data_IF_670729065703
#
_entry.id   IF_670729065703
#
_cell.length_a   1.000
_cell.length_b   1.000
_cell.length_c   1.000
_cell.angle_alpha   90.00
_cell.angle_beta   90.00
_cell.angle_gamma   90.00
#
_symmetry.space_group_name_H-M   'P 1'
#
loop_
_entity.id
_entity.type
_entity.pdbx_description
1 polymer ?
#
# COMPACT_ATOMS: atom_id res chain seq x y z
N UNK A 1 7.55 4.60 -9.05
CA UNK A 1 7.24 4.55 -7.70
C UNK A 1 7.75 5.54 -7.01
N UNK A 2 7.40 7.18 -7.39
CA UNK A 2 8.24 8.67 -7.02
C UNK A 2 8.12 7.91 -4.52
N UNK A 3 7.12 7.84 -4.27
CA UNK A 3 6.78 7.92 -3.19
C UNK A 3 8.12 6.71 -2.31
N UNK A 4 8.22 5.72 -3.09
CA UNK A 4 8.84 4.56 -2.37
C UNK A 4 10.46 4.82 -2.50
N UNK A 5 10.92 5.55 -3.84
CA UNK A 5 12.16 5.72 -4.26
C UNK A 5 12.55 7.22 -3.41
N UNK A 6 11.89 7.82 -3.11
CA UNK A 6 12.00 9.37 -2.37
C UNK A 6 11.87 8.63 -0.96
N UNK A 7 11.24 7.85 -0.05
CA UNK A 7 11.13 7.06 1.16
C UNK A 7 12.35 6.18 1.48
N UNK A 8 12.80 5.69 0.36
CA UNK A 8 14.22 4.85 0.59
C UNK A 8 15.62 5.88 0.72
N UNK A 9 15.22 7.57 0.37
CA UNK A 9 16.21 8.28 0.61
C UNK A 9 16.14 8.85 1.73
N UNK A 10 14.65 8.63 2.57
CA UNK A 10 14.74 9.07 3.79
C UNK A 10 14.88 8.29 5.34
N UNK A 11 14.53 6.95 4.62
CA UNK A 11 14.93 5.65 5.12
C UNK A 11 17.00 5.75 5.63
N UNK A 12 17.47 5.66 4.19
CA UNK A 12 18.74 5.82 4.42
C UNK A 12 19.77 6.94 5.14
N UNK A 13 19.05 8.47 5.46
CA UNK A 13 19.24 9.16 6.02
C UNK A 13 19.03 9.02 7.73
N UNK A 14 18.17 8.08 8.08
CA UNK A 14 18.02 7.57 9.65
C UNK A 14 17.19 6.56 9.43
N UNK A 15 18.14 5.27 9.40
CA UNK A 15 17.73 3.60 9.12
C UNK A 15 16.83 3.36 10.41
N UNK A 16 15.93 2.94 10.21
CA UNK A 16 14.70 2.68 11.63
C UNK A 16 14.79 0.97 11.64
N UNK A 17 15.29 0.30 10.63
CA UNK A 17 15.97 -1.06 10.91
C UNK A 17 17.19 -1.53 11.27
N UNK A 18 17.77 -1.55 12.69
CA UNK A 18 19.29 -1.97 12.69
C UNK A 18 20.23 -0.87 13.51
N UNK A 19 19.63 0.54 13.42
CA UNK A 19 19.97 1.71 13.17
C UNK A 19 20.79 1.95 12.62
N UNK A 20 21.83 3.13 13.19
CA UNK A 20 23.15 3.74 12.03
C UNK A 20 23.69 2.65 11.37
N UNK A 21 23.86 1.38 11.52
CA UNK A 21 24.61 0.28 11.00
C UNK A 21 23.38 -0.32 10.49
N UNK A 22 22.18 -0.04 10.51
CA UNK A 22 21.33 -0.52 9.57
C UNK A 22 21.30 -0.60 8.02
N UNK A 23 20.46 -1.21 7.34
CA UNK A 23 20.72 -1.54 5.36
C UNK A 23 20.82 -0.48 5.08
N UNK A 24 21.25 -0.13 3.87
CA UNK A 24 21.29 1.67 3.16
C UNK A 24 20.93 0.82 1.62
N UNK A 25 19.82 1.47 1.19
CA UNK A 25 19.74 1.27 -0.17
C UNK A 25 21.17 2.46 -1.31
N UNK A 26 21.23 1.97 -2.43
CA UNK A 26 22.13 2.12 -3.19
C UNK A 26 21.60 3.21 -3.77
N UNK A 27 21.78 4.53 -4.31
CA UNK A 27 21.80 5.64 -4.41
C UNK A 27 20.60 5.85 -6.05
N UNK A 28 20.97 5.10 -7.05
CA UNK A 28 20.02 4.51 -7.96
C UNK A 28 18.82 4.22 -7.77
N UNK A 29 18.56 3.99 -6.88
CA UNK A 29 17.24 3.27 -6.11
C UNK A 29 16.44 4.45 -5.60
N UNK A 30 17.24 5.50 -5.37
CA UNK A 30 16.55 6.56 -4.25
C UNK A 30 15.91 7.50 -5.10
N UNK A 31 15.29 8.48 -4.82
CA UNK A 31 14.81 9.38 -5.70
C UNK A 31 14.86 10.87 -4.45
N UNK A 32 15.94 12.05 -5.50
CA UNK A 32 15.51 13.27 -4.74
C UNK A 32 17.20 13.77 -4.18
N UNK A 33 18.29 12.72 -4.92
CA UNK A 33 19.61 13.05 -4.75
C UNK A 33 20.15 13.61 -3.77
N UNK A 34 19.47 14.68 -2.33
CA UNK A 34 19.74 14.64 -1.51
C UNK A 34 18.45 14.32 -0.51
N UNK A 35 18.73 14.57 1.09
CA UNK A 35 17.19 14.35 1.78
C UNK A 35 16.51 15.03 2.18
N UNK A 36 16.50 16.33 1.91
CA UNK A 36 15.65 17.84 1.66
C UNK A 36 14.67 17.34 0.75
N UNK A 37 15.11 17.00 -0.77
CA UNK A 37 15.16 16.68 -1.79
C UNK A 37 14.73 15.71 -2.18
N UNK A 38 14.94 14.47 -1.35
CA UNK A 38 13.94 13.28 -1.11
C UNK A 38 12.64 13.37 -0.68
N UNK A 39 12.85 14.29 0.68
CA UNK A 39 11.73 14.76 1.43
C UNK A 39 10.58 15.46 0.55
N UNK A 40 11.02 16.10 -0.12
CA UNK A 40 9.83 17.14 -0.89
C UNK A 40 9.56 16.14 -2.06
N UNK A 41 9.73 15.53 -2.67
CA UNK A 41 9.32 14.18 -3.90
C UNK A 41 8.27 13.50 -2.80
N UNK A 42 8.45 13.02 -1.88
CA UNK A 42 8.28 12.32 -0.84
C UNK A 42 6.15 12.82 -0.25
N UNK A 43 6.95 13.95 -0.02
CA UNK A 43 5.30 14.62 0.45
C UNK A 43 4.34 15.02 -0.61
N UNK A 44 5.06 15.64 -1.69
CA UNK A 44 4.52 16.02 -2.70
C UNK A 44 3.75 14.95 -3.58
N UNK A 45 4.69 13.42 -3.55
CA UNK A 45 3.52 12.19 -3.61
C UNK A 45 2.85 11.95 -3.21
N UNK A 46 2.97 11.82 -1.40
CA UNK A 46 2.48 11.97 -0.51
C UNK A 46 0.41 12.73 -0.65
N UNK A 47 0.96 13.29 -1.32
CA UNK A 47 -0.23 14.38 -1.56
C UNK A 47 -1.24 13.43 -2.61
N UNK A 48 -0.65 13.61 -3.98
CA UNK A 48 -1.26 12.48 -4.83
C UNK A 48 -1.76 11.22 -4.55
N UNK A 49 -0.99 10.47 -3.26
CA UNK A 49 -1.30 9.05 -3.08
C UNK A 49 -2.88 9.60 -2.23
N UNK A 50 -2.91 9.90 -1.32
CA UNK A 50 -3.98 10.83 -0.15
C UNK A 50 -5.07 10.88 -1.52
N UNK A 51 -4.94 11.98 -2.05
CA UNK A 51 -6.51 12.49 -2.65
C UNK A 51 -6.75 11.24 -3.45
N UNK A 52 -5.98 10.57 -4.71
CA UNK A 52 -6.95 8.99 -5.18
C UNK A 52 -6.69 8.39 -4.27
N UNK A 53 -6.55 8.21 -3.01
CA UNK A 53 -6.71 7.22 -2.27
C UNK A 53 -8.67 8.07 -1.65
N UNK A 54 -8.85 8.96 -1.44
CA UNK A 54 -9.73 9.47 -1.02
C UNK A 54 -11.09 9.76 -2.11
N UNK A 55 -10.60 10.12 -2.17
CA UNK A 55 -11.54 10.61 -3.90
C UNK A 55 -12.46 8.57 -4.70
N UNK A 56 -11.03 8.03 -4.39
CA UNK A 56 -11.63 6.59 -5.17
C UNK A 56 -12.70 5.86 -3.85
N UNK A 57 -12.19 6.42 -3.09
CA UNK A 57 -12.65 5.28 -1.45
C UNK A 57 -14.51 5.99 -1.79
N UNK A 58 -14.45 7.89 -1.63
CA UNK A 58 -15.69 8.43 -1.86
C UNK A 58 -16.54 7.54 -2.73
N UNK A 59 -16.05 7.55 -3.96
CA UNK A 59 -16.63 7.14 -5.15
C UNK A 59 -17.11 5.44 -4.79
N UNK A 60 -16.16 4.84 -4.54
CA UNK A 60 -16.74 2.77 -3.52
C UNK A 60 -17.92 3.55 -2.44
N UNK A 61 -17.84 3.91 -1.66
CA UNK A 61 -18.79 4.10 -0.27
C UNK A 61 -20.08 4.58 -0.97
N UNK A 62 -20.22 5.76 -1.81
CA UNK A 62 -21.71 6.53 -2.53
C UNK A 62 -21.87 5.42 -3.57
N UNK A 63 -21.06 4.81 -4.69
CA UNK A 63 -21.66 4.09 -5.62
C UNK A 63 -22.22 2.50 -4.36
N UNK A 64 -22.17 1.95 -3.36
CA UNK A 64 -21.58 1.04 -2.50
C UNK A 64 -21.55 0.04 -3.29
N UNK A 65 -20.59 0.06 -3.85
CA UNK A 65 -19.82 -0.65 -4.66
C UNK A 65 -18.62 -2.05 -3.68
N UNK A 66 -18.84 -1.09 -2.36
CA UNK A 66 -17.96 -2.07 -1.09
C UNK A 66 -18.63 -3.51 -1.21
N UNK A 67 -20.35 -3.29 -1.22
CA UNK A 67 -21.24 -4.82 -1.02
C UNK A 67 -20.74 -5.76 -1.94
N UNK A 68 -20.26 -5.49 -3.06
CA UNK A 68 -19.91 -6.37 -3.96
C UNK A 68 -18.45 -6.89 -4.46
N UNK A 69 -17.55 -5.74 -4.44
CA UNK A 69 -16.07 -5.60 -4.43
C UNK A 69 -15.38 -6.33 -3.48
N UNK A 70 -15.71 -6.09 -2.04
CA UNK A 70 -14.75 -6.62 -0.57
C UNK A 70 -15.26 -8.33 -0.42
N UNK A 71 -14.21 -8.45 0.33
CA UNK A 71 -13.94 -9.67 0.53
C UNK A 71 -15.95 -9.85 2.15
N UNK A 72 -17.05 -11.30 1.62
CA UNK A 72 -18.12 -11.40 1.62
C UNK A 72 -17.74 -12.53 2.94
N UNK A 73 -18.91 -13.01 3.87
CA UNK A 73 -18.82 -13.89 4.22
C UNK A 73 -19.26 -15.03 3.10
N UNK A 74 -19.42 -15.28 2.22
CA UNK A 74 -19.43 -16.21 1.34
C UNK A 74 -18.07 -16.22 0.51
N UNK A 75 -16.89 -15.57 0.33
CA UNK A 75 -16.02 -15.63 -0.20
C UNK A 75 -15.52 -16.80 1.11
N UNK A 76 -15.30 -16.68 2.24
CA UNK A 76 -14.77 -17.33 3.25
C UNK A 76 -15.33 -18.63 3.14
N UNK A 77 -16.51 -19.07 2.95
CA UNK A 77 -17.12 -20.73 2.82
C UNK A 77 -16.38 -20.88 1.57
N UNK A 78 -16.40 -20.06 0.68
CA UNK A 78 -15.81 -20.77 -0.35
C UNK A 78 -14.17 -21.49 -0.42
N UNK A 79 -13.80 -20.41 0.17
CA UNK A 79 -11.91 -20.53 0.65
C UNK A 79 -11.96 -21.74 1.61
N UNK A 80 -12.80 -22.49 2.10
CA UNK A 80 -13.06 -23.25 3.63
C UNK A 80 -13.42 -24.55 2.87
N UNK A 81 -14.84 -24.22 1.95
CA UNK A 81 -15.60 -25.34 1.61
C UNK A 81 -15.68 -25.60 0.09
N UNK A 82 -15.08 -24.99 -0.79
CA UNK A 82 -15.61 -24.77 -1.92
C UNK A 82 -14.83 -25.66 -3.11
N UNK A 83 -15.29 -26.56 -3.73
CA UNK A 83 -14.59 -27.67 -4.41
C UNK A 83 -14.41 -26.86 -6.24
N UNK A 84 -14.46 -25.79 -6.31
CA UNK A 84 -14.80 -24.64 -7.68
C UNK A 84 -13.42 -24.44 -7.58
N UNK A 85 -12.75 -24.67 -8.39
CA UNK A 85 -11.18 -23.36 -8.03
C UNK A 85 -11.03 -22.06 -8.55
N UNK A 86 -12.12 -21.93 -9.82
CA UNK A 86 -12.32 -20.63 -10.31
C UNK A 86 -12.99 -19.48 -9.39
N UNK A 87 -14.32 -20.28 -8.19
CA UNK A 87 -14.72 -19.32 -7.45
C UNK A 87 -13.43 -19.32 -6.34
N UNK A 88 -12.73 -19.74 -5.65
CA UNK A 88 -11.97 -19.99 -5.15
C UNK A 88 -10.62 -18.32 -5.37
N UNK A 89 -10.21 -18.67 -6.45
CA UNK A 89 -9.28 -17.98 -7.01
C UNK A 89 -9.87 -16.56 -6.74
N UNK A 90 -11.03 -16.58 -7.30
CA UNK A 90 -11.80 -15.12 -6.67
C UNK A 90 -11.85 -14.28 -5.87
N UNK A 91 -12.42 -15.42 -4.64
CA UNK A 91 -11.96 -15.32 -3.45
C UNK A 91 -10.97 -14.94 -3.14
N UNK A 92 -9.94 -15.56 -2.71
CA UNK A 92 -8.92 -14.89 -2.81
C UNK A 92 -8.27 -13.81 -3.55
N UNK A 93 -8.00 -13.55 -4.36
CA UNK A 93 -8.71 -12.47 -5.01
C UNK A 93 -8.79 -10.94 -4.26
N UNK A 94 -9.96 -11.10 -3.77
CA UNK A 94 -11.24 -10.22 -3.34
C UNK A 94 -10.74 -10.26 -1.50
N UNK A 95 -9.88 -10.89 -1.07
CA UNK A 95 -9.19 -11.25 0.21
C UNK A 95 -7.79 -10.25 0.37
N UNK A 96 -7.55 -10.66 -1.08
CA UNK A 96 -6.14 -9.65 -0.84
C UNK A 96 -6.42 -8.24 -1.49
N UNK A 97 -7.30 -7.56 -1.76
CA UNK A 97 -7.69 -6.60 -2.54
C UNK A 97 -8.46 -5.60 -0.72
N UNK A 98 -9.18 -6.86 -0.23
CA UNK A 98 -9.45 -5.89 1.14
C UNK A 98 -8.36 -5.77 1.69
N UNK A 99 -7.79 -7.02 2.02
CA UNK A 99 -6.54 -7.20 3.22
C UNK A 99 -5.50 -5.42 2.97
N UNK A 100 -5.33 -5.08 1.39
CA UNK A 100 -4.38 -3.89 1.73
C UNK A 100 -4.93 -2.72 1.88
N UNK A 101 -6.28 -2.67 1.83
CA UNK A 101 -7.32 -1.12 2.38
C UNK A 101 -6.85 -0.71 3.90
N UNK A 102 -6.65 -1.58 4.71
CA UNK A 102 -6.17 -1.01 5.94
C UNK A 102 -4.43 -0.77 5.85
N UNK A 103 -4.04 -1.09 5.29
CA UNK A 103 -2.07 -1.17 4.66
C UNK A 103 -2.24 0.50 4.51
N UNK A 104 -3.03 0.77 3.18
CA UNK A 104 -2.99 2.20 2.64
C UNK A 104 -3.17 3.19 3.43
N UNK A 105 -4.28 3.39 4.11
CA UNK A 105 -4.89 3.89 5.40
C UNK A 105 -3.74 4.05 6.42
N UNK A 106 -3.38 3.01 7.01
CA UNK A 106 -2.62 3.03 8.17
C UNK A 106 -1.08 4.08 7.15
N UNK A 107 -0.80 4.17 5.94
CA UNK A 107 0.34 4.37 5.53
C UNK A 107 0.31 6.14 5.47
N UNK A 108 -1.33 6.57 5.22
CA UNK A 108 -1.42 7.90 5.29
C UNK A 108 -1.28 8.61 6.42
N UNK A 109 -2.18 7.69 7.54
CA UNK A 109 -2.67 8.36 8.66
C UNK A 109 -0.86 8.32 9.80
N UNK A 110 -0.56 7.48 9.51
CA UNK A 110 1.38 7.42 9.94
C UNK A 110 2.38 8.91 9.15
N UNK A 111 2.10 8.77 8.12
CA UNK A 111 2.56 9.78 7.00
C UNK A 111 2.37 11.21 7.59
N UNK A 112 0.65 11.46 7.88
CA UNK A 112 0.20 12.83 7.81
C UNK A 112 0.63 13.14 9.53
N UNK A 113 0.82 12.26 10.13
CA UNK A 113 1.56 12.23 11.78
C UNK A 113 3.08 12.57 11.76
N UNK A 114 3.91 12.40 10.88
CA UNK A 114 5.08 12.61 10.75
C UNK A 114 5.55 13.81 9.94
N UNK A 115 4.35 13.97 8.58
CA UNK A 115 4.62 15.46 8.26
C UNK A 115 4.17 16.84 9.35
N UNK A 116 3.35 16.73 9.99
CA UNK A 116 3.21 17.71 11.09
C UNK A 116 2.45 17.31 12.29
N UNK A 117 3.95 16.80 13.40
CA UNK A 117 3.55 15.99 14.27
C UNK A 117 2.95 17.41 15.65
N UNK A 118 3.24 18.63 15.56
CA UNK A 118 2.85 19.48 16.25
C UNK A 118 1.30 20.04 16.06
N UNK A 119 0.53 19.73 14.82
CA UNK A 119 -0.75 19.94 14.72
C UNK A 119 -1.33 19.12 14.40
N UNK A 120 -0.53 17.86 14.83
CA UNK A 120 -1.27 16.68 14.65
C UNK A 120 -0.92 15.56 15.60
N UNK A 121 -0.70 16.55 16.74
CA UNK A 121 -0.06 15.82 17.85
C UNK A 121 -1.03 14.38 18.95
N UNK A 122 -2.73 14.71 18.18
CA UNK A 122 -3.29 13.87 18.86
C UNK A 122 -3.13 12.72 17.43
N UNK A 123 -2.54 12.74 16.30
CA UNK A 123 -3.06 11.69 15.51
C UNK A 123 -1.42 11.14 15.66
N UNK A 124 -0.45 11.47 16.16
CA UNK A 124 0.46 10.98 16.95
C UNK A 124 0.25 10.37 17.94
N UNK A 125 -0.29 10.83 18.84
CA UNK A 125 -0.46 9.97 20.16
C UNK A 125 -1.19 8.69 19.79
N UNK A 126 -1.84 8.12 19.02
CA UNK A 126 -2.31 7.01 18.74
C UNK A 126 -1.22 6.17 18.66
N UNK A 127 0.26 6.54 18.16
CA UNK A 127 0.88 5.99 18.37
C UNK A 127 1.95 5.99 19.24
N UNK A 128 1.97 4.52 20.21
CA UNK A 128 2.71 4.58 21.71
C UNK A 128 3.95 5.51 21.60
N UNK A 129 5.00 5.67 20.87
CA UNK A 129 6.06 6.59 20.82
C UNK A 129 5.94 7.00 19.22
N UNK A 130 7.27 7.55 19.16
CA UNK A 130 7.58 8.23 17.93
C UNK A 130 8.55 7.28 17.15
N UNK A 131 9.22 6.50 18.03
CA UNK A 131 9.95 5.09 16.48
C UNK A 131 9.03 4.22 16.60
N UNK A 132 8.29 3.91 17.02
CA UNK A 132 6.83 2.72 16.87
C UNK A 132 5.92 3.33 16.03
N UNK A 133 5.85 4.95 15.59
CA UNK A 133 5.04 5.61 14.42
C UNK A 133 5.96 5.64 13.32
N UNK A 134 7.76 5.37 13.08
CA UNK A 134 7.87 5.39 12.16
C UNK A 134 8.05 4.02 11.75
N UNK A 135 8.10 2.91 12.43
CA UNK A 135 8.14 1.77 12.40
C UNK A 135 7.21 1.34 11.38
N UNK A 136 6.23 1.55 12.32
CA UNK A 136 4.54 1.46 11.27
C UNK A 136 4.73 1.75 10.36
N UNK A 137 5.14 3.45 10.23
CA UNK A 137 5.26 3.67 8.86
C UNK A 137 6.07 3.16 8.05
N UNK A 138 7.00 2.87 8.10
CA UNK A 138 8.17 1.95 7.02
C UNK A 138 7.89 0.87 7.08
N UNK A 139 7.07 -0.52 7.45
CA UNK A 139 6.08 -1.22 7.43
C UNK A 139 5.29 -1.50 6.37
N UNK A 140 4.58 -0.39 5.90
CA UNK A 140 3.74 -0.35 5.06
C UNK A 140 3.92 -0.28 3.80
N UNK A 141 5.80 0.03 3.27
CA UNK A 141 6.49 -0.27 2.41
C UNK A 141 6.58 -1.49 1.97
N UNK A 142 7.07 -2.97 2.59
CA UNK A 142 7.65 -3.64 1.73
C UNK A 142 6.38 -4.64 2.01
N UNK A 143 4.92 -3.67 2.71
CA UNK A 143 3.53 -5.22 3.04
C UNK A 143 3.27 -4.79 1.34
N UNK A 144 3.52 -3.16 1.07
CA UNK A 144 2.14 -2.87 -0.07
C UNK A 144 3.33 -3.43 -1.39
N UNK A 145 4.59 -3.66 -1.20
CA UNK A 145 5.61 -4.30 -2.64
C UNK A 145 5.03 -5.42 -2.81
N UNK A 146 5.24 -6.48 -1.25
CA UNK A 146 4.82 -7.69 -1.30
C UNK A 146 3.35 -8.02 -1.55
N UNK A 147 2.28 -6.78 -1.91
CA UNK A 147 0.88 -7.23 -2.21
C UNK A 147 1.11 -7.08 -3.74
N UNK A 148 1.44 -5.87 -3.87
CA UNK A 148 1.68 -5.61 -5.92
C UNK A 148 2.60 -7.27 -6.08
N UNK A 149 3.66 -8.00 -5.69
CA UNK A 149 3.95 -9.22 -6.36
C UNK A 149 3.16 -9.60 -6.65
N UNK A 150 2.29 -10.25 -5.41
CA UNK A 150 1.69 -11.43 -4.97
C UNK A 150 0.26 -11.08 -5.65
N UNK A 151 -0.23 -9.56 -6.45
CA UNK A 151 -1.56 -9.20 -6.79
C UNK A 151 -1.29 -9.78 -8.19
N UNK A 152 0.12 -9.35 -9.30
CA UNK A 152 0.65 -9.55 -10.46
C UNK A 152 0.71 -11.30 -10.40
N UNK A 153 1.37 -11.34 -9.85
CA UNK A 153 1.44 -13.24 -10.17
C UNK A 153 -0.08 -14.09 -10.19
N UNK A 154 -0.87 -13.52 -8.96
CA UNK A 154 -1.98 -14.13 -9.31
C UNK A 154 -3.06 -13.75 -10.24
N UNK A 155 -2.54 -12.59 -11.19
CA UNK A 155 -4.05 -11.50 -12.19
C UNK A 155 -2.93 -12.86 -13.33
N UNK A 156 -1.67 -12.85 -13.55
CA UNK A 156 -1.02 -13.57 -14.67
C UNK A 156 -1.74 -14.96 -14.64
N UNK A 157 -1.69 -15.86 -13.32
CA UNK A 157 -2.05 -17.33 -13.38
C UNK A 157 -3.85 -17.08 -13.43
N UNK A 158 -4.58 -15.98 -13.02
CA UNK A 158 -5.60 -16.08 -13.56
C UNK A 158 -6.10 -15.91 -15.32
N UNK A 159 -5.28 -15.83 -15.50
CA UNK A 159 -5.39 -15.64 -17.55
C UNK A 159 -4.83 -14.32 -18.18
N UNK A 160 -3.49 -13.96 -17.74
CA UNK A 160 -3.02 -13.03 -18.09
C UNK A 160 -2.88 -12.55 -19.76
N UNK A 161 -2.53 -13.41 -20.40
CA UNK A 161 -2.08 -13.36 -21.92
C UNK A 161 -3.45 -14.01 -22.69
N UNK A 162 -4.61 -14.99 -22.42
CA UNK A 162 -5.63 -15.05 -22.93
C UNK A 162 -6.75 -13.98 -22.66
N UNK A 163 -6.83 -13.28 -21.42
CA UNK A 163 -7.76 -12.24 -21.24
C UNK A 163 -7.29 -10.55 -22.34
N UNK A 164 -6.10 -10.89 -22.05
CA UNK A 164 -5.49 -9.31 -23.21
C UNK A 164 -5.90 -9.61 -24.94
N UNK A 165 -5.69 -10.84 -25.04
CA UNK A 165 -5.76 -11.23 -26.21
C UNK A 165 -7.63 -11.10 -26.81
N UNK A 166 -8.31 -11.29 -25.68
CA UNK A 166 -9.54 -10.93 -26.12
C UNK A 166 -10.30 -9.99 -26.38
N UNK A 167 -9.13 -8.95 -25.80
CA UNK A 167 -9.82 -7.56 -25.81
C UNK A 167 -9.57 -6.84 -26.75
N UNK A 168 -8.53 -7.44 -27.48
CA UNK A 168 -7.88 -6.82 -29.23
C UNK A 168 -8.46 -7.40 -30.48
N UNK A 169 -9.54 -8.76 -30.00
CA UNK A 169 -9.87 -9.53 -31.56
C UNK A 169 -11.35 -8.74 -31.78
N UNK A 170 -11.52 -8.46 -32.45
CA UNK A 170 -12.65 -7.92 -33.00
C UNK A 170 -14.20 -8.95 -32.98
#
# INVERSE_FOLDING_TARGET
MPETTSGLQIYNATPVFGGKDGWTFPKWATLGGWLAGGRNWHFAAMWVYAFTLLIYGIYIFLTQRWKRKFFSGQDLKALQVGQNSKRRTYSWHRLIYTGIIPVLILAIFSGLAMYKPAQLHWLAGLFINWDILRIVHFLTVPISLLFVLVHIIMGIRAGGLRLTRSMFQP
#
